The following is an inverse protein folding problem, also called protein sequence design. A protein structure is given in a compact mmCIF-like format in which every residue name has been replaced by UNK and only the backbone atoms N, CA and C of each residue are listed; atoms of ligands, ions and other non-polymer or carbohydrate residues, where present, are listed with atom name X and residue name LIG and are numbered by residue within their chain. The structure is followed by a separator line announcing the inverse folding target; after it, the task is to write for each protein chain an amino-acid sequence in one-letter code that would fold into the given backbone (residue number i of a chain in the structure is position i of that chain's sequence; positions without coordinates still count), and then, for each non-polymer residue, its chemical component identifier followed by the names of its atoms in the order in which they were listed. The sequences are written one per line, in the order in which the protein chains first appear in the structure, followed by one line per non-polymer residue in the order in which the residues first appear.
data_IF_544440536119
#
_entry.id   IF_544440536119
#
_cell.length_a   1.000
_cell.length_b   1.000
_cell.length_c   1.000
_cell.angle_alpha   90.00
_cell.angle_beta   90.00
_cell.angle_gamma   90.00
#
_symmetry.space_group_name_H-M   'P 1'
#
loop_
_entity.id
_entity.type
_entity.pdbx_description
1 polymer ?
#
# COMPACT_ATOMS: atom_id res chain seq x y z
N UNK A 1 24.82 9.11 -12.33
CA UNK A 1 23.20 9.35 -13.13
C UNK A 1 22.17 9.21 -12.26
N UNK A 2 21.54 10.80 -12.39
CA UNK A 2 20.20 11.07 -11.71
C UNK A 2 19.25 10.51 -12.09
N UNK A 3 18.55 9.53 -11.99
CA UNK A 3 17.03 8.82 -12.63
C UNK A 3 16.09 10.24 -12.14
N UNK A 4 15.90 10.89 -13.25
CA UNK A 4 14.79 11.96 -13.40
C UNK A 4 13.34 11.20 -12.50
N UNK A 5 12.85 11.49 -11.45
CA UNK A 5 11.64 11.37 -10.87
C UNK A 5 10.65 11.60 -11.24
N UNK A 6 9.40 10.86 -12.13
CA UNK A 6 8.35 11.41 -12.75
C UNK A 6 7.39 11.89 -11.27
N UNK A 7 7.20 13.16 -11.11
CA UNK A 7 6.21 13.46 -9.96
C UNK A 7 5.01 13.40 -9.55
N UNK A 8 4.45 12.82 -11.00
CA UNK A 8 2.81 12.09 -10.83
C UNK A 8 2.92 10.68 -10.69
N UNK A 9 3.68 10.26 -10.77
CA UNK A 9 3.98 8.55 -10.21
C UNK A 9 4.28 8.46 -8.26
N UNK A 10 4.59 9.94 -7.69
CA UNK A 10 4.29 9.75 -6.17
C UNK A 10 3.08 10.05 -5.69
N UNK A 11 1.80 10.30 -6.21
CA UNK A 11 1.13 10.73 -5.96
C UNK A 11 -0.10 8.84 -5.32
N UNK A 12 -0.61 8.75 -4.38
CA UNK A 12 -1.02 7.72 -3.76
C UNK A 12 -2.40 7.49 -4.51
N UNK A 13 -2.70 6.57 -5.82
CA UNK A 13 -4.17 6.20 -6.38
C UNK A 13 -4.89 5.94 -5.25
N UNK A 14 -6.69 6.76 -5.38
CA UNK A 14 -7.43 6.35 -5.03
C UNK A 14 -7.64 4.97 -4.50
N UNK A 15 -8.33 4.38 -3.31
CA UNK A 15 -8.60 3.02 -3.04
C UNK A 15 -9.48 2.80 -3.55
N UNK A 16 -9.87 1.52 -4.34
CA UNK A 16 -11.37 1.22 -5.19
C UNK A 16 -11.87 0.15 -4.39
N UNK A 17 -13.28 0.45 -3.98
CA UNK A 17 -14.06 0.30 -2.93
C UNK A 17 -14.35 -1.12 -3.18
N UNK A 18 -13.87 -1.64 -4.03
CA UNK A 18 -14.45 -3.46 -4.49
C UNK A 18 -13.33 -4.17 -4.38
N UNK A 19 -12.30 -3.76 -3.30
CA UNK A 19 -11.04 -4.76 -3.40
C UNK A 19 -11.11 -6.04 -2.14
N UNK A 20 -11.40 -7.55 -2.27
CA UNK A 20 -10.95 -8.18 -1.67
C UNK A 20 -10.14 -7.83 -0.80
N UNK A 21 -10.90 -8.03 0.30
CA UNK A 21 -9.61 -7.83 1.88
C UNK A 21 -8.43 -9.12 1.79
N UNK A 22 -7.30 -8.95 1.56
CA UNK A 22 -6.19 -9.86 1.94
C UNK A 22 -5.79 -9.55 3.60
N UNK A 23 -6.30 -9.74 4.26
CA UNK A 23 -5.39 -9.06 5.86
C UNK A 23 -3.84 -10.05 5.64
N UNK A 24 -3.80 -11.41 5.34
CA UNK A 24 -2.67 -11.90 5.74
C UNK A 24 -1.60 -11.46 4.80
N UNK A 25 -1.86 -10.65 3.38
CA UNK A 25 -0.83 -9.64 2.75
C UNK A 25 -0.44 -8.64 3.45
N UNK A 26 -1.88 -7.49 4.16
CA UNK A 26 -1.47 -6.21 4.86
C UNK A 26 -0.57 -7.11 6.54
N UNK A 27 -0.57 -7.51 6.64
CA UNK A 27 0.07 -8.42 8.11
C UNK A 27 1.82 -7.90 7.43
N UNK A 28 1.94 -8.90 6.38
CA UNK A 28 3.29 -9.47 6.01
C UNK A 28 3.80 -7.62 5.40
N UNK A 29 2.70 -6.90 5.01
CA UNK A 29 3.49 -5.49 4.39
C UNK A 29 3.79 -4.65 5.66
N UNK A 30 3.25 -4.85 7.25
CA UNK A 30 3.36 -4.19 7.98
C UNK A 30 4.49 -5.29 9.06
N UNK A 31 4.47 -6.46 9.16
CA UNK A 31 6.19 -6.45 9.36
C UNK A 31 7.03 -6.66 8.15
N UNK A 32 6.85 -5.79 7.42
CA UNK A 32 7.92 -5.40 6.13
C UNK A 32 8.29 -4.09 7.07
N UNK A 33 7.45 -2.94 7.38
CA UNK A 33 8.10 -1.72 8.28
C UNK A 33 9.06 -1.69 9.20
N UNK A 34 9.32 -3.25 9.55
CA UNK A 34 10.51 -2.66 10.52
C UNK A 34 12.22 -2.95 9.86
N UNK A 35 11.93 -3.01 8.52
CA UNK A 35 12.92 -2.94 8.07
C UNK A 35 13.22 -1.70 7.12
N UNK A 36 14.49 -1.84 6.76
CA UNK A 36 14.72 -0.43 6.36
C UNK A 36 14.68 -0.10 4.44
N UNK A 37 13.74 -1.16 3.87
CA UNK A 37 13.63 -1.47 2.85
C UNK A 37 12.52 -2.76 2.29
N UNK A 38 11.44 -2.68 1.72
CA UNK A 38 10.13 -3.57 1.38
C UNK A 38 10.20 -3.57 0.10
N UNK A 39 10.37 -4.69 -0.81
CA UNK A 39 10.01 -4.66 -2.35
C UNK A 39 8.95 -5.57 -2.33
N UNK A 40 7.90 -4.95 -3.58
CA UNK A 40 7.09 -6.22 -3.36
C UNK A 40 6.88 -6.62 -5.23
N UNK A 41 7.18 -7.67 -4.93
CA UNK A 41 7.03 -8.14 -6.74
C UNK A 41 6.05 -8.85 -6.98
N UNK A 42 5.61 -8.91 -8.40
CA UNK A 42 4.16 -9.83 -8.76
C UNK A 42 4.02 -9.45 -10.19
N UNK A 43 3.30 -10.27 -11.26
CA UNK A 43 3.05 -10.21 -12.47
C UNK A 43 2.30 -9.36 -12.78
N UNK A 44 2.19 -8.62 -13.90
CA UNK A 44 1.44 -7.91 -14.07
C UNK A 44 -0.25 -7.97 -13.88
N UNK A 45 -1.16 -7.64 -13.39
CA UNK A 45 -2.66 -7.91 -13.12
C UNK A 45 -2.85 -8.64 -11.89
N UNK A 46 -2.13 -9.03 -11.17
CA UNK A 46 -1.97 -9.44 -9.81
C UNK A 46 -2.71 -8.05 -8.36
N UNK A 47 -2.57 -6.93 -8.97
CA UNK A 47 -3.38 -6.21 -8.25
C UNK A 47 -2.24 -5.51 -6.90
N UNK A 48 -0.88 -5.65 -7.46
CA UNK A 48 0.06 -4.90 -5.93
C UNK A 48 -0.22 -3.54 -6.03
N UNK A 49 -0.69 -2.34 -7.06
CA UNK A 49 -1.64 -1.71 -6.85
C UNK A 49 -2.12 -1.19 -5.74
N UNK A 50 -3.30 -2.33 -6.15
CA UNK A 50 -4.40 -2.03 -5.30
C UNK A 50 -3.58 -2.65 -4.04
N UNK A 51 -3.18 -3.40 -3.52
CA UNK A 51 -2.61 -4.15 -2.74
C UNK A 51 -2.10 -2.85 -1.53
N UNK A 52 -1.40 -2.10 -2.56
CA UNK A 52 -0.47 -1.03 -1.50
C UNK A 52 -1.64 0.29 -0.99
N UNK A 53 -2.43 0.21 -1.95
CA UNK A 53 -3.93 1.07 -1.97
C UNK A 53 -4.54 1.08 -0.86
N UNK A 54 -5.05 -0.28 -0.82
CA UNK A 54 -5.87 -0.92 0.65
C UNK A 54 -5.32 -1.40 1.87
N UNK A 55 -3.43 -1.16 1.58
CA UNK A 55 -2.98 -1.29 3.15
C UNK A 55 -2.68 -0.01 3.73
N UNK A 56 -2.64 1.37 2.83
CA UNK A 56 -2.38 2.33 3.18
C UNK A 56 -4.17 3.17 3.35
N UNK A 57 -5.12 2.40 3.17
CA UNK A 57 -6.63 2.93 3.41
C UNK A 57 -6.59 2.12 5.33
N UNK A 58 -5.96 1.11 5.07
CA UNK A 58 -6.10 0.64 6.29
C UNK A 58 -5.90 1.50 7.38
N UNK A 59 -4.48 1.93 7.32
CA UNK A 59 -3.80 3.34 8.78
C UNK A 59 -5.27 4.04 8.48
N UNK A 60 -5.65 4.74 7.34
CA UNK A 60 -6.42 5.56 7.63
C UNK A 60 -7.52 5.12 8.77
N UNK A 61 -8.08 4.34 8.40
CA UNK A 61 -9.33 3.52 9.48
C UNK A 61 -8.84 3.85 10.83
N UNK A 62 -7.47 3.22 10.89
CA UNK A 62 -7.17 3.39 12.17
C UNK A 62 -7.08 4.88 13.00
N UNK A 63 -6.50 5.95 12.29
CA UNK A 63 -6.56 7.05 12.57
C UNK A 63 -8.42 7.64 12.89
N UNK A 64 -9.34 6.52 12.55
CA UNK A 64 -10.76 7.29 12.97
C UNK A 64 -11.42 6.59 14.33
N UNK A 65 -10.90 5.56 14.63
CA UNK A 65 -10.70 4.68 15.65
C UNK A 65 -10.33 4.61 17.26
N UNK A 66 -9.16 6.05 16.55
CA UNK A 66 -8.52 6.25 18.54
C UNK A 66 -9.24 7.90 18.79
N UNK A 67 -10.73 7.79 18.83
CA UNK A 67 -10.58 9.30 19.48
C UNK A 67 -12.32 8.82 19.74
N UNK A 68 -11.89 7.79 20.93
CA UNK A 68 -13.46 7.70 22.24
C UNK A 68 -12.62 7.06 22.99
#
# INVERSE_FOLDING_TARGET
MTIPIVTTKLYMPPPRLKTVTRHRLIEQLNEGLNRKLTVISAPAGSGKTTLVSEWLASWACCKFQNNT
#
